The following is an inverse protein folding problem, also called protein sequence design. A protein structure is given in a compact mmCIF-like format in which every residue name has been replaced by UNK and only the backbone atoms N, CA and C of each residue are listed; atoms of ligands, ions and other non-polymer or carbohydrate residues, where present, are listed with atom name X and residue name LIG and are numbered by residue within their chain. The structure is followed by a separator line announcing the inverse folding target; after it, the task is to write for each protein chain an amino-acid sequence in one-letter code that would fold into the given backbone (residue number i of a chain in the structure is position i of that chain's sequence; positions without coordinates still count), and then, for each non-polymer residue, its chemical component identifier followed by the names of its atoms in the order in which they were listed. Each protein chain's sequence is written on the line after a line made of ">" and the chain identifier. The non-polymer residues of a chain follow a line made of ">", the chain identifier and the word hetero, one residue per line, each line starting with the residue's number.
data_IF_841661353787
#
_entry.id   IF_841661353787
#
_cell.length_a   1.000
_cell.length_b   1.000
_cell.length_c   1.000
_cell.angle_alpha   90.00
_cell.angle_beta   90.00
_cell.angle_gamma   90.00
#
_symmetry.space_group_name_H-M   'P 1'
#
loop_
_entity.id
_entity.type
_entity.pdbx_description
1 polymer ?
#
# COMPACT_ATOMS: atom_id res chain seq x y z
N UNK A 1 -2.88 -13.50 0.41
CA UNK A 1 -3.03 -12.17 0.63
C UNK A 1 -2.64 -11.97 1.84
N UNK A 2 -1.93 -12.77 2.72
CA UNK A 2 -1.84 -12.77 4.38
C UNK A 2 -0.33 -11.71 4.75
N UNK A 3 0.28 -11.71 3.69
CA UNK A 3 1.81 -11.45 3.66
C UNK A 3 1.97 -9.94 3.48
N UNK A 4 1.27 -9.66 2.75
CA UNK A 4 0.97 -7.85 2.78
C UNK A 4 0.48 -6.75 3.77
N UNK A 5 -0.79 -7.70 4.16
CA UNK A 5 -1.55 -6.83 5.27
C UNK A 5 -0.60 -6.50 6.66
N UNK A 6 -0.16 -8.28 7.01
CA UNK A 6 0.98 -7.92 8.08
C UNK A 6 2.04 -7.13 8.29
N UNK A 7 2.93 -6.78 7.15
CA UNK A 7 3.69 -5.64 6.65
C UNK A 7 3.13 -4.23 6.65
N UNK A 8 1.82 -4.19 6.52
CA UNK A 8 1.31 -2.72 6.77
C UNK A 8 0.90 -2.84 7.98
N UNK A 9 0.24 -3.84 9.08
CA UNK A 9 -0.11 -3.64 10.29
C UNK A 9 1.22 -3.60 11.01
N UNK A 10 2.13 -4.41 10.75
CA UNK A 10 3.51 -3.86 11.47
C UNK A 10 4.01 -2.46 11.19
N UNK A 11 3.85 -1.51 10.20
CA UNK A 11 4.32 -0.27 9.95
C UNK A 11 3.02 0.36 10.94
N UNK A 12 2.09 0.06 10.76
CA UNK A 12 1.18 0.96 11.30
C UNK A 12 1.29 0.91 12.90
N UNK A 13 1.48 -0.10 13.33
CA UNK A 13 1.63 -0.06 15.13
C UNK A 13 2.76 0.15 15.03
N UNK A 14 4.42 0.61 14.37
CA UNK A 14 5.43 1.14 14.94
C UNK A 14 5.51 2.41 15.05
N UNK A 15 4.56 2.87 13.58
CA UNK A 15 4.68 4.37 13.20
C UNK A 15 3.38 5.05 13.84
N UNK A 16 2.70 4.42 14.30
CA UNK A 16 1.64 4.71 14.71
C UNK A 16 0.87 5.40 13.52
N UNK A 17 0.43 4.99 12.60
CA UNK A 17 -0.04 5.60 11.09
C UNK A 17 -0.98 4.65 10.78
N UNK A 18 -2.25 5.21 9.91
CA UNK A 18 -2.76 4.66 9.01
C UNK A 18 -2.04 4.42 7.69
N UNK A 19 -1.99 3.47 7.11
CA UNK A 19 -0.80 2.97 5.78
C UNK A 19 -1.89 2.39 5.04
N UNK A 20 -1.70 2.40 3.80
CA UNK A 20 -2.69 1.60 2.88
C UNK A 20 -1.52 1.55 1.43
N UNK A 21 -2.62 0.62 0.58
CA UNK A 21 -1.96 0.37 -0.56
C UNK A 21 -3.41 0.73 -1.89
N UNK A 22 -2.64 1.21 -2.79
CA UNK A 22 -3.39 2.01 -4.40
C UNK A 22 -3.09 1.27 -5.60
N UNK A 23 -3.72 0.61 -6.12
CA UNK A 23 -3.14 0.27 -7.33
C UNK A 23 -3.73 1.40 -8.25
N UNK A 24 -2.21 1.79 -9.36
CA UNK A 24 -2.75 3.06 -10.46
C UNK A 24 -2.84 2.36 -11.97
N UNK A 25 -3.97 3.24 -12.29
CA UNK A 25 -5.24 2.36 -12.99
C UNK A 25 -5.17 3.91 -14.08
N UNK A 26 -4.50 3.89 -15.15
CA UNK A 26 -3.95 5.10 -15.98
C UNK A 26 -3.60 6.02 -15.22
N UNK A 27 -4.62 7.38 -15.18
CA UNK A 27 -5.15 8.74 -14.27
C UNK A 27 -5.43 8.34 -12.92
N UNK A 28 -5.79 7.20 -12.85
CA UNK A 28 -6.54 7.22 -11.35
C UNK A 28 -5.92 6.62 -10.53
N UNK A 29 -6.42 6.57 -9.58
CA UNK A 29 -5.64 5.45 -8.32
C UNK A 29 -6.97 4.87 -7.51
N UNK A 30 -7.13 3.92 -7.53
CA UNK A 30 -8.10 2.58 -7.21
C UNK A 30 -7.60 1.88 -6.05
N UNK A 31 -8.15 2.05 -4.63
CA UNK A 31 -8.14 1.19 -3.46
C UNK A 31 -7.90 -0.14 -3.76
N UNK A 32 -6.64 -0.93 -3.19
CA UNK A 32 -6.74 -2.23 -3.32
C UNK A 32 -7.99 -2.85 -1.78
N UNK A 33 -8.75 -3.65 -1.78
CA UNK A 33 -9.63 -3.82 -0.87
C UNK A 33 -8.58 -4.34 0.02
N UNK A 34 -8.73 -4.02 1.84
CA UNK A 34 -8.15 -5.26 2.30
C UNK A 34 -6.54 -4.91 2.78
N UNK A 35 -5.72 -4.07 1.78
CA UNK A 35 -4.47 -3.81 2.11
C UNK A 35 -4.63 -2.03 2.43
N UNK A 36 -5.48 -2.20 3.49
CA UNK A 36 -4.74 -1.20 4.93
C UNK A 36 -4.53 -1.30 6.34
N UNK A 37 -4.07 -0.45 7.07
CA UNK A 37 -4.14 -0.84 8.20
C UNK A 37 -4.03 0.42 8.82
N UNK A 38 -3.99 0.35 10.27
CA UNK A 38 -4.41 1.57 11.25
C UNK A 38 -5.32 2.08 11.61
N UNK A 39 -5.73 3.04 12.24
CA UNK A 39 -6.83 3.43 12.81
C UNK A 39 -6.59 5.22 11.62
N UNK A 40 -7.93 5.65 11.36
CA UNK A 40 -7.90 7.04 10.41
C UNK A 40 -7.51 7.97 11.37
N UNK A 41 -6.93 8.65 10.61
CA UNK A 41 -6.42 10.25 11.61
C UNK A 41 -6.77 11.17 10.95
N UNK A 42 -6.76 12.52 11.09
CA UNK A 42 -7.81 13.73 10.81
C UNK A 42 -6.12 13.88 9.92
N UNK A 43 -5.56 13.45 9.28
CA UNK A 43 -4.52 13.81 8.69
C UNK A 43 -4.58 13.80 7.27
N UNK A 44 -4.32 14.47 6.23
CA UNK A 44 -4.20 14.28 5.06
C UNK A 44 -3.08 13.45 4.70
N UNK A 45 -3.44 12.13 3.60
CA UNK A 45 -2.64 11.21 3.69
C UNK A 45 -1.33 11.54 2.93
N UNK A 46 -0.09 11.35 2.88
CA UNK A 46 1.25 11.55 2.22
C UNK A 46 1.55 10.16 1.42
N UNK A 47 2.30 10.56 0.22
CA UNK A 47 3.00 9.40 -0.69
C UNK A 47 4.38 9.21 -0.19
N UNK A 48 4.32 7.78 0.53
CA UNK A 48 5.10 7.09 1.25
C UNK A 48 6.47 7.11 -0.10
N UNK A 49 5.91 5.69 -0.59
CA UNK A 49 6.72 5.57 -1.58
C UNK A 49 5.71 5.12 -3.07
N UNK A 50 5.80 5.17 -4.58
CA UNK A 50 5.36 4.78 -5.45
C UNK A 50 6.35 4.33 -6.59
N UNK A 51 6.10 3.49 -7.79
CA UNK A 51 6.33 2.77 -8.76
C UNK A 51 5.53 3.13 -9.50
N UNK A 52 5.57 2.20 -11.21
CA UNK A 52 4.37 2.94 -11.94
C UNK A 52 3.22 2.17 -11.81
N UNK A 53 2.78 1.18 -10.58
CA UNK A 53 1.71 0.55 -10.73
C UNK A 53 1.33 0.75 -9.77
N UNK A 54 1.80 0.83 -8.77
CA UNK A 54 1.44 1.24 -6.96
C UNK A 54 1.75 2.42 -6.33
N UNK A 55 0.94 2.64 -4.95
CA UNK A 55 1.08 3.88 -4.26
C UNK A 55 0.82 3.34 -2.84
N UNK A 56 1.82 3.62 -2.10
CA UNK A 56 1.98 3.35 -0.32
C UNK A 56 1.69 4.57 0.11
N UNK A 57 0.21 5.09 0.52
CA UNK A 57 -0.41 6.20 1.70
C UNK A 57 -0.29 5.65 2.57
N UNK A 58 0.17 6.97 3.99
CA UNK A 58 0.11 7.09 5.15
C UNK A 58 -0.42 8.18 5.33
N UNK A 59 -1.24 8.18 6.73
CA UNK A 59 -1.13 9.58 7.13
C UNK A 59 -0.07 9.39 8.81
N UNK A 60 0.68 10.08 8.02
CA UNK A 60 2.04 10.69 8.97
C UNK A 60 2.42 11.84 8.65
N UNK A 61 3.14 12.81 9.90
CA UNK A 61 3.22 14.19 9.15
C UNK A 61 4.88 13.85 8.35
N UNK A 62 5.62 13.19 9.18
CA UNK A 62 6.79 13.25 8.69
C UNK A 62 7.73 11.41 8.35
N UNK A 63 7.43 10.73 7.00
CA UNK A 63 8.20 8.98 7.16
C UNK A 63 9.50 9.21 7.25
N UNK A 64 10.15 8.36 8.00
CA UNK A 64 11.32 7.90 8.42
C UNK A 64 11.82 7.01 7.15
N UNK A 65 13.34 7.32 6.64
CA UNK A 65 13.77 6.22 5.93
C UNK A 65 13.67 4.80 6.29
N UNK A 66 13.27 4.52 7.48
CA UNK A 66 13.37 3.18 7.52
C UNK A 66 11.52 2.25 7.30
N UNK A 67 10.57 3.31 7.53
CA UNK A 67 9.22 3.48 6.83
C UNK A 67 9.41 3.37 5.69
N UNK A 68 9.61 4.36 4.68
CA UNK A 68 10.18 3.73 3.51
C UNK A 68 10.64 3.00 2.98
N UNK A 69 11.60 2.33 3.49
CA UNK A 69 12.09 0.80 3.30
C UNK A 69 10.83 0.13 3.33
N UNK A 70 10.31 0.00 4.58
CA UNK A 70 9.18 -1.12 4.58
C UNK A 70 8.00 -0.85 3.96
N UNK A 71 8.10 0.06 3.30
CA UNK A 71 6.73 0.29 2.18
C UNK A 71 7.08 0.12 0.80
N UNK A 72 8.04 -0.11 0.50
CA UNK A 72 8.56 -1.02 -0.17
C UNK A 72 8.53 -2.42 -0.49
N UNK A 73 8.90 -2.97 0.52
CA UNK A 73 8.83 -4.19 1.21
C UNK A 73 7.29 -4.91 0.62
N UNK A 74 6.50 -3.86 1.27
CA UNK A 74 4.83 -4.01 0.51
C UNK A 74 4.73 -3.92 -0.70
N UNK A 75 5.52 -3.16 -1.50
CA UNK A 75 5.08 -3.02 -2.96
C UNK A 75 5.64 -4.39 -3.76
N UNK A 76 6.52 -4.42 -3.34
CA UNK A 76 7.35 -5.91 -3.52
C UNK A 76 6.40 -7.47 -3.45
N UNK A 77 5.82 -7.21 -2.39
CA UNK A 77 4.55 -8.45 -1.79
C UNK A 77 3.43 -8.14 -2.70
N UNK A 78 2.68 -7.01 -2.80
CA UNK A 78 1.56 -6.72 -3.77
C UNK A 78 2.01 -7.23 -5.14
N UNK A 79 2.87 -6.78 -5.42
CA UNK A 79 3.34 -7.38 -7.19
C UNK A 79 3.28 -8.82 -7.02
N UNK A 80 4.08 -9.79 -6.24
CA UNK A 80 3.98 -10.98 -6.40
C UNK A 80 2.52 -11.38 -5.94
N UNK A 81 1.75 -10.85 -4.92
CA UNK A 81 0.52 -11.50 -4.89
C UNK A 81 -0.39 -11.28 -6.40
N UNK A 82 -0.24 -10.02 -7.06
CA UNK A 82 -0.81 -9.54 -8.37
C UNK A 82 -0.98 -10.36 -9.17
N UNK A 83 0.80 -10.39 -10.12
CA UNK A 83 0.78 -10.38 -11.21
C UNK A 83 1.02 -11.95 -11.57
N UNK A 84 1.36 -12.99 -10.24
CA UNK A 84 1.15 -14.29 -10.58
C UNK A 84 -0.53 -14.69 -10.85
N UNK A 85 -1.15 -13.78 -10.61
CA UNK A 85 -2.49 -14.28 -11.02
C UNK A 85 -3.14 -12.89 -11.97
N UNK A 86 -3.12 -12.98 -12.89
CA UNK A 86 -3.65 -12.08 -13.79
C UNK A 86 -5.19 -12.46 -14.03
N UNK A 87 -5.74 -11.46 -13.46
CA UNK A 87 -7.67 -12.15 -13.85
C UNK A 87 -7.74 -12.57 -15.27
N UNK A 88 -8.43 -13.74 -15.62
CA UNK A 88 -8.68 -14.00 -16.77
C UNK A 88 -9.28 -12.68 -17.77
N UNK A 89 -8.59 -12.17 -18.43
CA UNK A 89 -8.91 -10.65 -19.17
C UNK A 89 -10.64 -11.60 -20.08
N UNK A 90 -11.78 -10.68 -19.34
CA UNK A 90 -12.70 -10.82 -19.67
C UNK A 90 -13.44 -11.06 -20.76
N UNK A 91 -13.37 -12.25 -21.76
CA UNK A 91 -13.88 -12.50 -22.94
C UNK A 91 -15.72 -11.79 -23.27
N UNK A 92 -15.18 -10.54 -24.12
CA UNK A 92 -16.22 -10.17 -24.49
C UNK A 92 -17.14 -11.10 -25.06
#
# INVERSE_FOLDING_TARGET
>A
MSGCKKILEHISEKFHCKVWVCKKVGRRISFINDLKAGIEKFEPPQVICEDDRYVVLAQIEKPSSEMVELCWKVIDCVRRCFEENPEPSGKS
#
